data_IF_103057506476
#
_entry.id   IF_103057506476
#
_cell.length_a   1.000
_cell.length_b   1.000
_cell.length_c   1.000
_cell.angle_alpha   90.00
_cell.angle_beta   90.00
_cell.angle_gamma   90.00
#
_symmetry.space_group_name_H-M   'P 1'
#
loop_
_entity.id
_entity.type
_entity.pdbx_description
1 polymer ?
#
# COMPACT_ATOMS: atom_id res chain seq x y z
N UNK A 1 8.96 -16.06 -1.25
CA UNK A 1 9.25 -15.36 -0.39
C UNK A 1 8.81 -13.74 -1.83
N UNK A 2 8.33 -12.69 -0.61
CA UNK A 2 7.32 -11.18 -1.30
C UNK A 2 7.43 -10.46 -0.66
N UNK A 3 7.15 -8.94 -1.16
CA UNK A 3 7.13 -7.57 -0.39
C UNK A 3 5.31 -7.32 -0.20
N UNK A 4 4.53 -7.17 0.31
CA UNK A 4 3.58 -6.76 0.03
C UNK A 4 3.12 -5.14 0.29
N UNK A 5 2.95 -3.92 -0.88
CA UNK A 5 2.76 -2.82 -0.91
C UNK A 5 1.60 -2.08 0.42
N UNK A 6 0.80 -3.08 0.84
CA UNK A 6 -0.67 -2.37 0.95
C UNK A 6 -1.50 -3.62 1.76
N UNK A 7 -1.42 -3.18 3.00
CA UNK A 7 -2.82 -3.93 3.70
C UNK A 7 -3.46 -3.35 4.96
N UNK A 8 -4.64 -2.83 5.31
CA UNK A 8 -5.23 -2.21 6.38
C UNK A 8 -5.47 -3.13 7.60
N UNK A 9 -4.37 -4.16 7.67
CA UNK A 9 -4.82 -5.56 8.60
C UNK A 9 -4.93 -4.21 10.58
N UNK A 10 -4.02 -3.19 10.50
CA UNK A 10 -3.81 -2.99 11.82
C UNK A 10 -4.38 -2.04 12.13
N UNK A 11 -5.64 -1.24 11.56
CA UNK A 11 -6.81 -0.88 12.02
C UNK A 11 -7.96 -1.71 12.70
N UNK A 12 -8.01 -2.98 11.61
CA UNK A 12 -8.33 -4.10 12.02
C UNK A 12 -7.97 -4.56 13.28
N UNK A 13 -6.98 -4.49 13.87
CA UNK A 13 -6.30 -5.12 15.03
C UNK A 13 -6.88 -4.08 16.24
N UNK A 14 -7.21 -2.56 15.96
CA UNK A 14 -7.40 -1.58 17.17
C UNK A 14 -8.94 -1.65 17.19
N UNK A 15 -9.74 -2.18 16.24
CA UNK A 15 -11.14 -2.51 16.11
C UNK A 15 -11.36 -3.48 17.47
N UNK A 16 -10.70 -4.70 17.01
CA UNK A 16 -10.88 -6.00 17.60
C UNK A 16 -10.07 -5.85 19.43
N UNK A 17 -9.19 -5.38 19.57
CA UNK A 17 -8.80 -4.81 20.52
C UNK A 17 -10.03 -3.84 21.54
N UNK A 18 -10.60 -3.15 20.56
CA UNK A 18 -11.68 -2.73 21.48
C UNK A 18 -12.95 -3.72 21.78
N UNK A 19 -13.51 -3.98 20.50
CA UNK A 19 -14.36 -4.68 21.11
C UNK A 19 -14.44 -6.10 21.93
N UNK A 20 -12.98 -7.12 21.87
CA UNK A 20 -12.60 -7.93 22.82
C UNK A 20 -11.99 -8.00 23.57
N UNK A 21 -11.23 -6.55 23.73
CA UNK A 21 -9.99 -6.47 24.98
C UNK A 21 -9.27 -6.51 24.44
N UNK A 22 -7.94 -6.14 25.41
CA UNK A 22 -6.61 -6.70 25.08
C UNK A 22 -6.02 -5.47 24.42
N UNK A 23 -4.77 -5.93 24.03
CA UNK A 23 -4.18 -4.95 23.08
C UNK A 23 -4.24 -5.39 21.40
N UNK A 24 -4.08 -3.83 20.65
CA UNK A 24 -3.90 -4.30 19.21
C UNK A 24 -2.81 -5.12 18.81
N UNK A 25 -1.95 -4.84 18.84
CA UNK A 25 -0.03 -6.10 19.10
C UNK A 25 -0.59 -7.09 18.89
N UNK A 26 -1.66 -7.82 19.53
CA UNK A 26 -1.93 -9.32 19.92
C UNK A 26 -2.87 -9.68 18.94
N UNK A 27 -3.75 -8.92 18.26
CA UNK A 27 -4.59 -8.84 17.18
C UNK A 27 -4.09 -8.61 15.79
N UNK A 28 -2.84 -8.07 15.85
CA UNK A 28 -2.31 -8.11 14.82
C UNK A 28 -0.87 -9.10 14.67
N UNK A 29 -0.36 -9.57 15.85
CA UNK A 29 0.04 -10.82 15.58
C UNK A 29 -0.62 -12.15 15.63
N UNK A 30 -1.29 -12.48 15.99
CA UNK A 30 -2.24 -13.77 15.34
C UNK A 30 -4.08 -13.63 15.35
N UNK A 31 -4.71 -13.31 14.11
CA UNK A 31 -6.50 -12.80 14.22
C UNK A 31 -6.50 -13.93 13.16
N UNK A 32 -7.05 -15.03 13.56
CA UNK A 32 -7.79 -15.79 12.23
C UNK A 32 -8.38 -15.45 11.28
N UNK A 33 -9.30 -14.41 12.26
CA UNK A 33 -10.30 -13.53 10.95
C UNK A 33 -9.86 -12.27 10.42
N UNK A 34 -8.59 -12.34 10.54
CA UNK A 34 -8.28 -11.14 9.28
C UNK A 34 -7.39 -11.71 8.05
N UNK A 35 -7.52 -11.70 6.87
CA UNK A 35 -6.72 -11.62 5.86
C UNK A 35 -5.37 -12.20 6.03
N UNK A 36 -4.99 -10.77 7.26
CA UNK A 36 -3.19 -11.02 7.24
C UNK A 36 -3.04 -11.24 8.64
N UNK A 37 -2.09 -11.72 9.30
CA UNK A 37 -1.41 -11.55 10.26
C UNK A 37 -0.23 -11.70 10.70
N UNK A 38 0.89 -11.29 11.55
CA UNK A 38 2.21 -11.36 11.56
C UNK A 38 2.65 -13.19 11.29
N UNK A 39 2.11 -14.00 11.89
CA UNK A 39 2.27 -15.47 12.19
C UNK A 39 2.33 -15.87 10.88
N UNK A 40 0.95 -16.07 10.65
CA UNK A 40 0.73 -16.14 8.79
C UNK A 40 1.42 -15.50 7.73
N UNK A 41 2.21 -14.34 7.75
CA UNK A 41 2.78 -13.22 6.98
C UNK A 41 4.55 -13.76 6.92
N UNK A 42 4.83 -14.22 8.00
CA UNK A 42 6.06 -15.39 8.36
C UNK A 42 5.84 -16.32 7.40
N UNK A 43 5.16 -16.89 7.86
CA UNK A 43 4.94 -18.82 7.57
C UNK A 43 4.59 -18.49 6.15
N UNK A 44 3.96 -17.42 5.37
CA UNK A 44 3.53 -17.39 3.71
C UNK A 44 5.24 -16.99 3.06
N UNK A 45 6.27 -16.39 4.12
CA UNK A 45 7.57 -15.73 3.59
C UNK A 45 7.65 -14.38 3.08
N UNK A 46 6.79 -13.71 3.87
CA UNK A 46 6.45 -12.17 3.54
C UNK A 46 8.13 -11.61 3.96
N UNK A 47 8.97 -11.16 3.31
CA UNK A 47 10.05 -10.47 3.57
C UNK A 47 9.57 -8.69 4.29
N UNK A 48 8.42 -8.45 3.61
CA UNK A 48 7.95 -7.17 3.99
C UNK A 48 6.62 -6.46 3.93
N UNK A 49 6.13 -6.26 4.77
CA UNK A 49 4.59 -5.83 4.84
C UNK A 49 4.63 -4.22 4.93
N UNK A 50 3.87 -3.59 3.98
CA UNK A 50 3.29 -2.04 4.09
C UNK A 50 1.79 -2.48 4.99
N UNK A 51 2.26 -1.78 6.26
CA UNK A 51 0.93 -1.53 7.03
C UNK A 51 0.22 -0.19 6.80
N UNK A 52 -0.91 0.02 6.35
CA UNK A 52 -1.54 0.89 6.08
C UNK A 52 -2.38 1.45 7.31
N UNK A 53 -1.96 2.61 7.90
CA UNK A 53 -2.53 3.62 8.65
C UNK A 53 -3.89 4.06 8.17
N UNK A 54 -4.68 3.35 7.90
CA UNK A 54 -5.94 4.35 6.93
C UNK A 54 -6.65 5.21 8.02
N UNK A 55 -7.51 6.11 7.67
CA UNK A 55 -7.73 7.00 8.75
C UNK A 55 -9.38 7.47 7.80
N UNK A 56 -10.25 6.29 8.14
CA UNK A 56 -11.74 6.24 7.54
C UNK A 56 -12.38 7.80 8.37
N UNK A 57 -13.61 7.96 7.74
CA UNK A 57 -14.62 8.91 7.95
C UNK A 57 -14.91 8.73 9.73
N UNK A 58 -14.60 10.17 10.93
CA UNK A 58 -14.89 10.12 11.40
C UNK A 58 -15.79 9.10 12.62
N UNK A 59 -17.30 8.82 12.06
CA UNK A 59 -18.33 7.83 12.51
C UNK A 59 -17.54 6.40 12.58
N UNK A 60 -16.66 6.04 11.49
CA UNK A 60 -16.13 4.92 12.49
C UNK A 60 -14.94 4.79 13.17
N UNK A 61 -14.29 5.96 13.61
CA UNK A 61 -12.98 5.44 14.90
C UNK A 61 -14.14 6.33 15.83
N UNK A 62 -15.35 7.19 15.66
CA UNK A 62 -15.75 8.04 17.10
C UNK A 62 -16.44 6.62 17.99
N UNK A 63 -16.80 5.33 17.49
CA UNK A 63 -16.97 4.19 18.16
C UNK A 63 -16.03 3.70 19.38
N UNK A 64 -15.00 4.26 18.64
CA UNK A 64 -13.35 3.95 19.88
C UNK A 64 -13.58 4.16 20.69
N UNK A 65 -13.97 5.50 20.80
CA UNK A 65 -13.98 6.60 21.62
C UNK A 65 -12.83 7.45 21.52
N UNK A 66 -12.45 7.44 19.87
CA UNK A 66 -11.12 8.27 19.72
C UNK A 66 -12.09 9.30 18.64
N UNK A 67 -11.02 11.11 18.75
CA UNK A 67 -12.00 12.06 18.53
C UNK A 67 -11.36 12.85 17.25
N UNK A 68 -10.42 12.23 17.41
CA UNK A 68 -9.54 12.93 16.20
C UNK A 68 -9.15 12.09 15.10
N UNK A 69 -8.48 12.49 13.48
CA UNK A 69 -8.24 11.66 12.75
C UNK A 69 -6.78 11.69 13.01
N UNK A 70 -6.06 12.62 14.22
CA UNK A 70 -4.41 12.55 14.57
C UNK A 70 -4.75 11.46 15.69
N UNK A 71 -5.30 10.87 16.42
CA UNK A 71 -5.34 10.27 17.49
C UNK A 71 -5.68 8.72 16.90
N UNK A 72 -6.78 8.71 15.57
CA UNK A 72 -6.96 7.63 15.12
C UNK A 72 -5.70 6.84 14.25
N UNK A 73 -5.30 7.53 13.87
CA UNK A 73 -3.60 7.27 12.90
C UNK A 73 -2.91 6.72 13.82
N UNK A 74 -2.85 7.72 15.07
CA UNK A 74 -1.58 7.56 16.22
C UNK A 74 -1.95 6.53 16.89
N UNK A 75 -2.94 5.63 16.88
CA UNK A 75 -3.70 4.37 17.49
C UNK A 75 -3.16 3.25 16.97
N UNK A 76 -3.47 3.35 15.48
CA UNK A 76 -2.85 2.26 14.62
C UNK A 76 -1.44 2.44 13.97
N UNK A 77 -0.87 3.43 14.21
CA UNK A 77 0.50 3.36 14.11
C UNK A 77 1.23 2.71 14.84
N UNK A 78 0.43 3.07 16.20
CA UNK A 78 1.08 2.40 17.51
C UNK A 78 1.05 0.86 17.89
N UNK A 79 -0.12 0.54 17.18
CA UNK A 79 -0.23 -0.95 17.14
C UNK A 79 0.79 -1.93 16.46
N UNK A 80 1.23 -1.39 15.17
CA UNK A 80 2.16 -2.04 14.54
C UNK A 80 3.54 -2.16 15.16
N UNK A 81 3.72 -0.47 15.82
CA UNK A 81 5.29 -0.44 16.58
C UNK A 81 5.42 -1.35 17.53
N UNK A 82 4.34 -1.46 18.82
CA UNK A 82 3.72 -2.23 20.09
C UNK A 82 3.74 -3.95 19.41
N UNK A 83 3.65 -4.12 18.33
CA UNK A 83 3.83 -5.16 17.72
C UNK A 83 5.11 -5.76 17.61
N UNK A 84 6.03 -5.03 16.92
CA UNK A 84 7.18 -5.42 16.98
C UNK A 84 8.29 -5.20 17.86
N UNK A 85 7.70 -4.41 18.64
CA UNK A 85 8.31 -4.87 20.22
C UNK A 85 8.35 -5.21 21.09
N UNK A 86 7.03 -6.25 21.11
CA UNK A 86 6.40 -7.13 21.52
C UNK A 86 7.08 -8.92 21.03
N UNK A 87 7.23 -8.57 19.85
CA UNK A 87 7.35 -9.84 19.06
C UNK A 87 8.35 -9.52 18.15
N UNK A 88 10.10 -9.25 18.34
CA UNK A 88 10.96 -8.54 17.79
C UNK A 88 11.70 -9.41 16.56
N UNK A 89 11.71 -10.90 17.22
CA UNK A 89 12.31 -11.94 16.21
C UNK A 89 11.04 -12.24 14.99
N UNK A 90 10.12 -11.73 15.24
CA UNK A 90 9.01 -11.84 14.39
C UNK A 90 8.90 -10.63 13.09
N UNK A 91 8.56 -9.67 13.64
CA UNK A 91 8.55 -8.32 12.84
C UNK A 91 9.58 -7.06 13.29
N UNK A 92 9.75 -6.36 12.60
CA UNK A 92 10.71 -5.01 13.16
C UNK A 92 10.17 -4.15 11.95
N UNK A 93 10.06 -2.99 12.99
CA UNK A 93 10.02 -1.59 12.09
C UNK A 93 10.81 -1.16 10.93
N UNK A 94 11.05 -0.49 9.91
CA UNK A 94 12.18 -0.10 9.09
C UNK A 94 11.86 1.04 8.29
N UNK A 95 12.53 1.70 8.53
CA UNK A 95 12.37 3.34 7.64
C UNK A 95 13.78 3.17 6.64
N UNK A 96 14.65 2.52 6.60
CA UNK A 96 15.60 2.72 5.78
C UNK A 96 15.56 1.51 4.56
N UNK A 97 16.87 1.39 3.46
CA UNK A 97 16.91 0.20 2.74
C UNK A 97 17.88 -0.28 3.58
N UNK A 98 18.90 0.29 4.22
CA UNK A 98 19.77 -0.91 5.19
C UNK A 98 19.10 -1.32 6.37
N UNK A 99 17.78 -0.98 6.85
CA UNK A 99 17.41 -1.78 7.77
C UNK A 99 16.67 -2.63 7.07
N UNK A 100 16.17 -2.72 6.58
CA UNK A 100 15.24 -3.69 5.76
C UNK A 100 15.84 -4.58 5.19
N UNK A 101 17.30 -4.43 4.55
CA UNK A 101 18.25 -5.76 4.25
C UNK A 101 19.13 -6.68 5.64
N UNK A 102 19.17 -5.66 6.71
CA UNK A 102 19.78 -6.05 7.84
C UNK A 102 18.50 -6.96 8.46
N UNK A 103 17.16 -6.51 8.43
CA UNK A 103 15.68 -7.59 9.01
C UNK A 103 15.75 -8.67 8.13
N UNK A 104 15.75 -9.19 6.75
CA UNK A 104 15.69 -9.86 5.87
C UNK A 104 17.13 -11.27 6.25
N UNK A 105 18.36 -10.23 6.53
CA UNK A 105 19.52 -11.18 7.04
C UNK A 105 19.03 -11.63 8.20
N UNK A 106 18.93 -11.26 9.54
CA UNK A 106 18.05 -11.67 10.57
C UNK A 106 17.29 -12.59 10.40
N UNK A 107 16.52 -12.95 9.46
CA UNK A 107 14.80 -13.73 8.76
C UNK A 107 14.13 -12.92 9.76
N UNK A 108 13.70 -11.49 9.58
CA UNK A 108 12.38 -10.85 10.53
C UNK A 108 12.02 -10.26 9.17
N UNK A 109 10.54 -10.33 9.49
CA UNK A 109 9.86 -9.68 8.65
C UNK A 109 9.80 -8.34 8.73
N UNK A 110 10.10 -7.17 7.75
CA UNK A 110 9.92 -5.89 8.26
C UNK A 110 8.58 -5.35 8.06
N UNK A 111 8.14 -4.28 8.49
CA UNK A 111 7.10 -3.82 8.74
C UNK A 111 7.39 -2.00 8.36
N UNK A 112 6.67 -1.39 6.84
CA UNK A 112 6.90 -0.27 6.74
C UNK A 112 5.77 0.11 7.24
N UNK A 113 5.43 1.49 7.67
CA UNK A 113 4.60 2.55 8.47
C UNK A 113 4.29 3.17 6.83
N UNK A 114 2.62 3.39 6.75
CA UNK A 114 2.43 4.08 5.80
C UNK A 114 1.06 5.01 6.48
N UNK A 115 0.47 5.70 5.73
CA UNK A 115 -0.24 6.96 5.86
C UNK A 115 -1.28 6.31 4.81
N UNK A 116 -2.27 5.71 4.66
CA UNK A 116 -3.18 5.84 3.75
C UNK A 116 -4.41 6.58 4.27
N UNK A 117 -4.45 7.77 3.71
CA UNK A 117 -5.83 9.09 3.57
C UNK A 117 -4.68 10.19 4.28
N UNK A 118 -3.93 11.09 3.23
CA UNK A 118 -2.91 12.02 3.94
C UNK A 118 -3.86 13.35 4.81
N UNK A 119 -4.78 12.98 4.97
CA UNK A 119 -5.64 13.99 5.77
C UNK A 119 -5.60 14.47 7.24
N UNK A 120 -4.73 13.82 7.89
CA UNK A 120 -3.84 13.51 9.39
C UNK A 120 -2.92 14.95 9.06
N UNK A 121 -2.54 14.88 8.16
CA UNK A 121 -1.18 15.89 7.92
C UNK A 121 -1.74 17.49 7.81
N UNK A 122 -3.08 17.58 7.82
CA UNK A 122 -3.79 19.01 7.79
C UNK A 122 -3.35 19.90 7.39
N UNK A 123 -2.72 19.90 6.29
CA UNK A 123 -1.83 21.01 5.53
C UNK A 123 -0.64 21.74 5.34
N UNK A 124 -0.12 20.86 6.89
CA UNK A 124 1.46 21.94 7.62
C UNK A 124 2.07 20.63 7.21
N UNK A 125 3.30 21.21 7.15
CA UNK A 125 4.43 20.71 6.80
C UNK A 125 5.04 20.39 7.64
N UNK A 126 4.99 20.67 9.37
CA UNK A 126 5.37 20.49 10.37
C UNK A 126 4.87 19.16 10.65
N UNK A 127 3.76 18.73 10.19
CA UNK A 127 3.28 17.61 10.41
C UNK A 127 3.52 16.09 9.98
N UNK A 128 4.15 16.20 7.92
CA UNK A 128 4.97 15.65 7.70
C UNK A 128 6.13 15.40 8.12
N UNK A 129 7.10 16.10 9.24
CA UNK A 129 8.18 15.93 10.34
C UNK A 129 7.61 15.04 11.07
N UNK A 130 6.61 15.36 11.64
CA UNK A 130 6.03 14.52 12.63
C UNK A 130 5.79 13.26 12.17
N UNK A 131 5.49 12.31 11.28
CA UNK A 131 4.83 11.27 10.63
C UNK A 131 5.98 10.64 10.60
N UNK A 132 7.01 11.29 9.79
CA UNK A 132 8.25 10.70 9.26
C UNK A 132 9.14 10.07 10.65
N UNK A 133 9.26 11.11 11.38
CA UNK A 133 9.90 11.23 12.69
C UNK A 133 9.20 9.55 13.31
N UNK A 134 7.91 9.39 13.16
CA UNK A 134 7.10 8.19 13.49
C UNK A 134 7.97 7.14 13.03
N UNK A 135 8.65 7.06 12.04
CA UNK A 135 8.96 5.79 11.51
C UNK A 135 7.74 6.05 10.07
N UNK A 136 6.77 7.17 9.35
CA UNK A 136 6.40 6.80 8.10
C UNK A 136 7.36 6.86 7.05
N UNK A 137 6.88 6.04 6.06
CA UNK A 137 8.33 6.09 4.85
C UNK A 137 7.59 5.92 3.49
N UNK A 138 5.74 6.14 3.53
CA UNK A 138 5.01 6.84 2.47
C UNK A 138 3.73 7.09 2.80
N UNK A 139 3.21 7.75 2.35
CA UNK A 139 1.55 8.79 1.97
C UNK A 139 0.87 8.33 0.92
N UNK A 140 -0.01 7.94 0.87
CA UNK A 140 -0.98 7.60 -0.52
C UNK A 140 -2.03 8.81 -0.27
N UNK A 141 -1.47 9.70 -1.14
CA UNK A 141 -2.27 11.56 -1.27
C UNK A 141 -3.40 11.33 -0.58
N UNK A 142 -4.75 10.67 -1.00
CA UNK A 142 -5.43 10.65 -1.20
C UNK A 142 -6.68 9.49 -0.90
N UNK A 143 -7.42 8.88 0.12
CA UNK A 143 -8.63 7.94 0.00
C UNK A 143 -9.63 8.64 -0.95
N UNK A 144 -11.20 8.64 -0.28
CA UNK A 144 -12.21 8.48 -1.25
C UNK A 144 -12.28 9.94 -1.09
N UNK A 145 -11.80 10.79 -0.67
CA UNK A 145 -12.33 12.63 -0.52
C UNK A 145 -11.25 13.35 -0.70
N UNK A 146 -11.65 14.13 -1.11
CA UNK A 146 -11.14 15.49 -1.41
C UNK A 146 -10.38 15.91 0.23
N UNK A 147 -8.54 16.38 0.42
CA UNK A 147 -8.25 16.53 1.47
C UNK A 147 -7.03 17.60 1.21
N UNK A 148 -6.10 18.21 2.04
CA UNK A 148 -4.71 18.88 1.53
C UNK A 148 -4.14 18.71 0.13
N UNK A 149 -3.61 17.29 0.43
CA UNK A 149 -2.87 17.50 -0.88
C UNK A 149 -3.90 17.41 -2.36
N UNK A 150 -4.91 17.00 -2.66
CA UNK A 150 -5.63 17.10 -3.98
C UNK A 150 -7.36 16.45 -3.96
N UNK A 151 -7.40 16.01 -4.68
CA UNK A 151 -8.74 15.42 -5.39
C UNK A 151 -8.63 13.08 -5.46
N UNK A 152 -9.55 12.87 -4.82
CA UNK A 152 -9.27 11.65 -5.33
C UNK A 152 -9.81 11.02 -6.61
N UNK A 153 -10.00 9.93 -7.09
CA UNK A 153 -10.67 9.05 -8.27
C UNK A 153 -11.79 9.72 -8.05
N UNK A 154 -12.50 9.67 -9.32
CA UNK A 154 -13.97 9.69 -9.11
C UNK A 154 -14.61 9.31 -10.49
N UNK A 155 -15.94 9.36 -10.46
CA UNK A 155 -16.32 8.86 -11.70
C UNK A 155 -16.91 9.98 -11.75
N UNK A 156 -16.96 11.37 -11.89
CA UNK A 156 -17.06 12.73 -11.80
C UNK A 156 -16.37 13.05 -12.91
N UNK A 157 -16.04 13.28 -14.00
CA UNK A 157 -15.02 13.43 -14.95
C UNK A 157 -14.32 15.31 -14.35
N UNK A 158 -15.37 15.69 -14.13
CA UNK A 158 -14.95 16.65 -13.32
C UNK A 158 -13.62 17.12 -12.15
N UNK A 159 -14.14 15.93 -11.19
CA UNK A 159 -13.29 15.90 -10.26
C UNK A 159 -11.88 15.15 -10.81
N UNK A 160 -12.26 14.06 -11.87
CA UNK A 160 -11.03 13.21 -11.61
C UNK A 160 -10.07 13.58 -12.69
N UNK A 161 -10.36 15.35 -13.24
CA UNK A 161 -9.21 15.67 -14.03
C UNK A 161 -8.79 17.17 -12.95
N UNK A 162 -9.19 17.12 -11.80
CA UNK A 162 -8.49 18.19 -10.59
C UNK A 162 -7.60 17.30 -10.32
N UNK A 163 -6.09 18.67 -10.07
CA UNK A 163 -4.82 18.71 -9.83
C UNK A 163 -4.59 18.56 -8.62
N UNK A 164 -3.58 18.55 -7.68
CA UNK A 164 -2.99 18.74 -6.56
C UNK A 164 -3.13 19.98 -6.64
N UNK A 165 -3.30 20.22 -5.11
CA UNK A 165 -3.60 21.42 -4.43
C UNK A 165 -2.20 22.36 -4.56
N UNK A 166 -1.78 23.16 -3.81
CA UNK A 166 -0.84 24.23 -4.08
C UNK A 166 0.01 23.00 -2.86
N UNK A 167 -0.67 23.35 -1.43
CA UNK A 167 0.39 22.79 -0.81
C UNK A 167 0.68 20.60 -0.81
N UNK A 168 -0.54 20.50 -1.58
CA UNK A 168 0.00 18.76 -2.10
C UNK A 168 1.42 18.92 -3.22
N UNK A 169 1.41 19.60 -3.83
CA UNK A 169 2.56 20.33 -4.90
C UNK A 169 3.91 20.39 -4.18
N UNK A 170 3.41 21.33 -3.26
CA UNK A 170 4.82 21.19 -1.86
C UNK A 170 5.73 20.23 -1.47
N UNK A 171 3.65 19.85 -1.12
CA UNK A 171 4.57 18.94 -0.23
C UNK A 171 4.95 17.47 -0.81
N UNK A 172 4.72 17.01 -2.25
CA UNK A 172 5.12 15.58 -3.33
C UNK A 172 6.65 15.82 -3.57
N UNK A 173 7.13 17.40 -3.36
CA UNK A 173 8.67 17.63 -3.43
C UNK A 173 8.96 17.56 -2.43
N UNK A 174 8.80 17.97 -1.14
CA UNK A 174 9.35 17.43 -0.12
C UNK A 174 9.38 16.40 0.77
N UNK A 175 8.31 15.48 0.42
CA UNK A 175 8.26 13.86 0.49
C UNK A 175 9.48 13.19 0.35
N UNK A 176 10.10 13.53 -1.59
CA UNK A 176 10.86 13.14 -2.10
C UNK A 176 12.37 13.24 -1.41
N UNK A 177 12.74 14.79 -0.88
CA UNK A 177 13.24 15.59 -0.85
C UNK A 177 13.69 14.83 0.51
N UNK A 178 13.10 14.34 1.96
CA UNK A 178 13.29 13.69 2.39
C UNK A 178 13.11 12.33 2.41
N UNK A 179 13.22 11.65 1.22
CA UNK A 179 12.56 9.93 1.42
C UNK A 179 11.79 9.21 1.63
N UNK A 180 10.99 9.58 1.62
CA UNK A 180 9.38 9.16 2.02
C UNK A 180 8.71 8.95 0.09
N UNK A 181 8.29 7.71 0.62
CA UNK A 181 7.65 7.08 -0.80
C UNK A 181 6.38 7.93 -0.91
N UNK A 182 5.92 8.66 -2.21
CA UNK A 182 4.48 9.19 -3.04
C UNK A 182 3.68 7.96 -3.23
N UNK A 183 2.97 8.06 -2.72
CA UNK A 183 1.78 6.74 -3.24
C UNK A 183 0.43 7.51 -3.89
N UNK A 184 0.16 6.94 -5.29
CA UNK A 184 -0.74 7.67 -5.97
C UNK A 184 -2.18 6.81 -6.17
N UNK A 185 -2.03 5.77 -5.70
CA UNK A 185 -3.49 5.10 -5.46
C UNK A 185 -4.26 5.68 -5.09
N UNK A 186 -5.99 5.84 -5.20
CA UNK A 186 -6.78 6.86 -4.60
C UNK A 186 -6.84 8.37 -5.55
N UNK A 187 -5.66 8.53 -5.71
CA UNK A 187 -5.44 9.75 -6.69
C UNK A 187 -6.73 10.35 -7.99
N UNK A 188 -7.07 11.30 -8.25
CA UNK A 188 -7.37 11.51 -9.77
C UNK A 188 -6.76 11.61 -10.54
N UNK A 189 -6.85 11.37 -11.80
CA UNK A 189 -5.96 11.55 -12.97
C UNK A 189 -5.34 12.56 -13.10
N UNK A 190 -6.10 13.66 -13.04
CA UNK A 190 -5.26 14.98 -12.42
C UNK A 190 -3.83 14.88 -11.42
N UNK A 191 -4.75 14.46 -10.34
CA UNK A 191 -2.96 14.14 -9.17
C UNK A 191 -2.44 13.80 -9.76
N UNK A 192 -2.14 12.38 -10.48
CA UNK A 192 -1.25 11.49 -10.91
C UNK A 192 -0.51 12.35 -11.99
N UNK A 193 -1.00 13.00 -12.84
CA UNK A 193 -0.22 13.40 -13.80
C UNK A 193 0.30 14.60 -12.90
N UNK A 194 -0.03 15.51 -11.98
CA UNK A 194 0.84 16.33 -11.23
C UNK A 194 2.09 16.08 -10.23
N UNK A 195 1.78 14.54 -9.69
CA UNK A 195 2.98 13.90 -9.14
C UNK A 195 4.08 13.54 -10.28
N UNK A 196 3.79 13.25 -11.22
CA UNK A 196 4.66 12.66 -12.27
C UNK A 196 5.44 14.03 -13.10
N UNK A 197 4.79 14.82 -12.94
CA UNK A 197 5.15 16.53 -13.79
C UNK A 197 6.46 17.11 -12.26
N UNK A 198 6.49 16.57 -11.11
CA UNK A 198 6.94 16.91 -10.06
C UNK A 198 8.25 16.04 -9.53
N UNK A 199 7.58 14.96 -9.62
CA UNK A 199 8.75 13.30 -8.92
C UNK A 199 9.79 13.06 -9.82
N UNK A 200 11.31 13.15 -9.04
CA UNK A 200 12.78 13.06 -9.42
C UNK A 200 12.85 11.79 -9.44
N UNK A 201 12.41 11.40 -8.23
CA UNK A 201 12.21 9.75 -7.95
C UNK A 201 11.53 8.84 -8.20
N UNK A 202 11.62 7.69 -8.08
CA UNK A 202 10.35 6.77 -8.24
C UNK A 202 9.36 7.10 -7.41
N UNK A 203 8.15 7.24 -7.72
CA UNK A 203 6.32 7.29 -7.20
C UNK A 203 5.74 5.88 -7.30
N UNK A 204 5.12 5.25 -6.24
CA UNK A 204 4.28 4.21 -6.76
C UNK A 204 2.62 4.26 -6.83
N UNK A 205 2.34 3.26 -7.42
CA UNK A 205 0.54 3.05 -6.87
C UNK A 205 0.64 2.03 -5.96
N UNK A 206 0.58 1.47 -4.83
CA UNK A 206 0.88 0.81 -4.23
C UNK A 206 -0.24 -0.28 -3.62
N UNK A 207 -1.33 0.10 -4.34
CA UNK A 207 -2.53 -0.72 -4.76
C UNK A 207 -3.10 -0.80 -6.10
N UNK A 208 -3.02 -0.76 -7.04
CA UNK A 208 -3.97 -0.03 -8.69
C UNK A 208 -3.47 -1.14 -9.32
N UNK A 209 -4.87 -1.25 -10.56
CA UNK A 209 -4.40 -2.54 -11.67
C UNK A 209 -4.77 -1.67 -13.04
N UNK A 210 -4.91 -2.73 -14.10
CA UNK A 210 -5.07 -2.08 -15.29
C UNK A 210 -6.42 -1.39 -15.35
N UNK A 211 -6.58 -0.44 -16.16
CA UNK A 211 -8.07 0.49 -16.43
C UNK A 211 -8.61 -0.59 -17.64
N UNK A 212 -7.68 -0.71 -18.05
CA UNK A 212 -8.22 -1.36 -19.77
C UNK A 212 -8.80 -3.07 -19.26
N UNK A 213 -8.25 -3.28 -18.69
CA UNK A 213 -9.23 -4.99 -18.22
C UNK A 213 -10.25 -4.70 -17.12
N UNK A 214 -10.26 -3.69 -16.30
CA UNK A 214 -11.41 -3.46 -15.42
C UNK A 214 -11.66 -2.27 -15.27
N UNK A 215 -12.67 -1.26 -16.39
CA UNK A 215 -12.96 -0.06 -16.62
C UNK A 215 -13.27 0.75 -15.16
N UNK A 216 -12.49 0.27 -13.89
CA UNK A 216 -12.66 0.97 -12.66
C UNK A 216 -11.86 2.07 -12.76
N UNK A 217 -11.90 3.52 -11.45
CA UNK A 217 -11.36 4.86 -11.63
C UNK A 217 -10.41 4.45 -10.61
N UNK A 218 -10.17 3.24 -9.85
CA UNK A 218 -8.99 3.16 -9.02
C UNK A 218 -7.52 2.49 -10.07
N UNK A 219 -8.68 1.93 -11.01
CA UNK A 219 -7.14 1.84 -11.81
C UNK A 219 -6.13 2.33 -12.94
N UNK A 220 -5.16 2.09 -13.34
CA UNK A 220 -4.46 3.00 -14.33
C UNK A 220 -4.57 2.88 -15.14
N UNK A 221 -4.02 3.73 -16.42
CA UNK A 221 -4.60 3.79 -17.58
C UNK A 221 -3.00 3.21 -18.32
N UNK A 222 -3.13 3.06 -19.28
CA UNK A 222 -2.15 2.21 -20.08
C UNK A 222 -0.95 3.73 -20.17
N UNK A 223 -1.54 4.48 -19.99
CA UNK A 223 0.01 5.87 -20.47
C UNK A 223 -0.17 5.91 -18.61
N UNK A 224 -0.64 5.95 -17.92
CA UNK A 224 -0.19 5.91 -16.63
C UNK A 224 0.98 5.26 -16.13
N UNK A 225 0.66 3.60 -16.86
CA UNK A 225 1.79 2.85 -16.10
C UNK A 225 2.86 3.20 -17.02
N UNK A 226 2.82 3.65 -18.22
CA UNK A 226 4.19 3.59 -19.04
C UNK A 226 4.75 4.99 -17.89
N UNK A 227 3.78 6.15 -18.18
CA UNK A 227 4.82 7.24 -17.19
C UNK A 227 5.31 6.17 -15.34
N UNK A 228 4.92 5.41 -15.19
CA UNK A 228 4.87 5.00 -13.70
C UNK A 228 6.50 4.44 -13.48
N UNK A 229 6.44 3.58 -14.88
CA UNK A 229 7.27 2.83 -15.78
C UNK A 229 8.44 3.65 -15.94
N UNK A 230 8.61 4.96 -16.52
CA UNK A 230 9.57 5.88 -16.95
C UNK A 230 9.89 6.64 -15.99
N UNK A 231 9.33 7.05 -14.79
CA UNK A 231 9.62 6.68 -13.48
C UNK A 231 10.60 6.43 -12.52
N UNK A 232 10.84 5.11 -12.96
CA UNK A 232 11.48 3.90 -12.17
C UNK A 232 10.00 3.28 -11.31
N UNK A 233 9.30 3.79 -11.13
CA UNK A 233 8.12 3.30 -10.30
C UNK A 233 7.87 2.36 -10.60
N UNK A 234 6.81 1.70 -9.73
CA UNK A 234 5.86 0.78 -9.34
C UNK A 234 4.49 0.24 -9.06
N UNK A 235 3.73 -0.36 -9.77
CA UNK A 235 2.07 -0.35 -9.36
C UNK A 235 2.04 -2.12 -8.64
N UNK A 236 1.37 -2.01 -7.24
CA UNK A 236 1.06 -2.98 -6.49
C UNK A 236 0.18 -3.65 -6.84
N UNK A 237 -0.34 -5.42 -7.71
CA UNK A 237 -1.64 -5.87 -8.00
C UNK A 237 -2.44 -5.81 -6.77
N UNK A 238 -3.67 -5.29 -6.81
CA UNK A 238 -4.74 -5.09 -5.83
C UNK A 238 -5.90 -6.19 -6.11
N UNK A 239 -6.01 -7.24 -5.33
CA UNK A 239 -7.26 -8.15 -5.22
C UNK A 239 -8.36 -7.96 -5.00
N UNK A 240 -8.73 -6.88 -4.98
CA UNK A 240 -10.38 -6.17 -5.19
C UNK A 240 -11.03 -6.43 -5.88
N UNK A 241 -12.08 -7.30 -6.14
CA UNK A 241 -12.55 -7.98 -6.55
C UNK A 241 -13.28 -6.60 -7.49
N UNK A 242 -13.80 -5.82 -7.16
CA UNK A 242 -14.39 -4.58 -8.30
C UNK A 242 -13.15 -3.97 -9.03
N UNK A 243 -12.08 -4.17 -9.04
CA UNK A 243 -11.07 -4.03 -10.06
C UNK A 243 -10.08 -4.94 -10.85
N UNK A 244 -10.50 -6.52 -10.80
CA UNK A 244 -10.22 -7.18 -11.61
C UNK A 244 -10.81 -7.82 -12.38
N UNK A 245 -12.19 -7.63 -11.94
CA UNK A 245 -12.96 -7.80 -12.79
C UNK A 245 -14.96 -7.37 -12.95
N UNK A 246 -14.74 -6.81 -14.02
CA UNK A 246 -16.72 -6.16 -13.57
C UNK A 246 -17.64 -7.45 -13.55
N UNK A 247 -17.34 -8.64 -12.75
CA UNK A 247 -18.36 -9.89 -12.23
C UNK A 247 -18.02 -9.35 -10.25
N UNK A 248 -16.83 -8.36 -10.71
CA UNK A 248 -16.56 -8.09 -8.94
C UNK A 248 -16.28 -9.59 -8.19
N UNK A 249 -15.08 -9.80 -9.10
CA UNK A 249 -14.87 -11.34 -8.50
C UNK A 249 -13.24 -11.53 -8.70
N UNK A 250 -12.30 -11.79 -7.58
CA UNK A 250 -11.07 -11.74 -7.85
C UNK A 250 -10.51 -13.44 -7.46
N UNK A 251 -10.40 -13.71 -8.90
CA UNK A 251 -9.13 -14.62 -8.77
C UNK A 251 -7.96 -14.94 -9.05
N UNK A 252 -7.23 -15.41 -8.67
CA UNK A 252 -5.53 -15.93 -9.41
C UNK A 252 -5.70 -15.52 -10.79
N UNK A 253 -6.34 -15.99 -11.76
CA UNK A 253 -6.22 -16.17 -12.95
C UNK A 253 -6.98 -14.68 -13.19
N UNK A 254 -7.18 -14.10 -12.48
CA UNK A 254 -7.55 -12.58 -13.05
C UNK A 254 -6.47 -11.63 -12.48
N UNK A 255 -6.09 -11.71 -11.48
CA UNK A 255 -5.26 -10.98 -10.71
C UNK A 255 -3.51 -11.40 -11.96
N UNK A 256 -3.61 -12.25 -12.16
CA UNK A 256 -2.13 -13.18 -13.20
C UNK A 256 -2.36 -11.94 -14.69
N UNK A 257 -3.57 -12.17 -15.06
CA UNK A 257 -4.28 -11.44 -16.44
C UNK A 257 -4.08 -9.85 -16.37
N UNK A 258 -3.84 -9.20 -15.10
CA UNK A 258 -3.61 -7.79 -14.81
C UNK A 258 -2.29 -7.76 -14.97
N UNK A 259 -1.33 -8.62 -14.17
CA UNK A 259 -0.10 -8.77 -14.31
C UNK A 259 0.96 -9.55 -15.87
N UNK A 260 0.27 -9.75 -16.22
CA UNK A 260 0.30 -9.98 -18.05
C UNK A 260 0.12 -9.18 -18.94
N UNK A 261 -0.91 -7.81 -18.56
CA UNK A 261 -1.13 -6.86 -19.34
C UNK A 261 -0.21 -5.88 -18.73
N UNK A 262 -0.10 -5.96 -17.46
CA UNK A 262 0.54 -4.77 -17.45
C UNK A 262 2.21 -4.60 -17.55
N UNK A 263 2.88 -5.80 -17.70
CA UNK A 263 4.09 -6.31 -18.05
C UNK A 263 4.38 -6.11 -19.70
N UNK A 264 2.99 -6.49 -20.39
CA UNK A 264 3.08 -6.40 -21.92
C UNK A 264 2.86 -4.68 -22.49
N UNK A 265 2.21 -3.88 -21.28
CA UNK A 265 2.24 -2.49 -21.66
C UNK A 265 3.27 -1.43 -21.08
N UNK A 266 3.88 -1.70 -19.89
CA UNK A 266 4.95 -0.51 -19.42
C UNK A 266 6.07 -1.78 -18.96
N UNK A 267 6.36 -3.00 -19.07
CA UNK A 267 7.24 -4.02 -18.47
C UNK A 267 7.35 -4.30 -17.71
N UNK A 268 8.29 -5.20 -17.20
CA UNK A 268 7.95 -6.34 -15.83
C UNK A 268 8.50 -5.56 -14.64
N UNK A 269 9.35 -4.53 -14.85
CA UNK A 269 10.15 -3.62 -13.79
C UNK A 269 8.88 -2.67 -13.30
N UNK A 270 7.77 -2.54 -13.11
CA UNK A 270 6.94 -1.76 -12.86
C UNK A 270 5.31 -2.50 -11.90
N UNK A 271 5.80 -3.88 -11.87
CA UNK A 271 4.65 -5.18 -11.00
C UNK A 271 5.17 -5.31 -9.89
N UNK A 272 4.74 -5.07 -9.29
CA UNK A 272 4.49 -5.19 -7.45
C UNK A 272 3.52 -6.07 -6.51
N UNK A 273 3.59 -6.58 -5.86
CA UNK A 273 2.35 -7.03 -4.96
C UNK A 273 1.74 -5.61 -4.17
N UNK A 274 0.23 -5.57 -3.90
CA UNK A 274 -0.43 -4.98 -3.17
C UNK A 274 -1.74 -5.38 -2.78
N UNK A 275 -1.53 -6.18 -1.97
CA UNK A 275 -2.89 -7.43 -1.70
C UNK A 275 -4.24 -6.58 -1.38
N UNK A 276 -4.28 -5.42 -0.41
CA UNK A 276 -5.28 -4.66 0.10
C UNK A 276 -6.30 -5.62 1.39
N UNK A 277 -5.32 -6.26 1.40
CA UNK A 277 -5.74 -7.58 2.80
C UNK A 277 -5.99 -6.63 3.50
N UNK A 278 -7.68 -6.77 4.20
CA UNK A 278 -8.44 -6.47 5.42
C UNK A 278 -8.91 -5.14 4.81
N UNK A 279 -8.59 -4.25 3.80
CA UNK A 279 -9.03 -3.35 3.15
C UNK A 279 -10.32 -3.90 2.44
N UNK A 280 -10.10 -4.68 1.91
CA UNK A 280 -11.53 -4.92 0.93
C UNK A 280 -12.51 -6.18 1.74
N UNK A 281 -12.96 -6.89 0.66
CA UNK A 281 -13.98 -7.80 1.10
C UNK A 281 -14.85 -8.86 -0.36
N UNK A 282 -15.66 -9.21 -0.22
CA UNK A 282 -16.26 -9.98 -1.50
C UNK A 282 -16.02 -11.07 -1.54
N UNK A 283 -16.20 -11.72 -3.11
CA UNK A 283 -15.49 -13.28 -3.88
C UNK A 283 -14.18 -12.98 -4.11
N UNK A 284 -13.49 -13.36 -2.72
CA UNK A 284 -12.21 -13.29 -3.19
C UNK A 284 -11.36 -15.04 -3.24
N UNK A 285 -10.61 -15.25 -4.50
CA UNK A 285 -10.17 -16.79 -3.89
C UNK A 285 -8.73 -16.53 -3.07
N UNK A 286 -8.15 -15.15 -3.05
CA UNK A 286 -6.84 -15.28 -2.46
C UNK A 286 -7.58 -14.41 -1.08
N UNK A 287 -8.12 -15.18 0.03
CA UNK A 287 -8.57 -14.46 0.85
C UNK A 287 -7.68 -14.35 2.45
N UNK A 288 -6.55 -15.19 1.82
CA UNK A 288 -5.59 -15.30 3.02
C UNK A 288 -3.96 -15.27 2.45
N UNK A 289 -3.42 -14.23 3.41
CA UNK A 289 -1.92 -14.28 3.05
C UNK A 289 -1.02 -15.53 2.71
N UNK A 290 -1.84 -16.64 3.24
CA UNK A 290 -0.86 -17.97 3.07
C UNK A 290 -1.75 -18.59 1.68
N UNK A 291 -2.16 -17.76 1.01
CA UNK A 291 -2.55 -18.09 -0.33
C UNK A 291 -1.46 -17.14 -1.03
N UNK A 292 -0.69 -16.50 -1.01
CA UNK A 292 0.13 -15.86 -1.81
C UNK A 292 1.13 -16.24 -2.06
N UNK A 293 1.85 -17.48 -1.70
CA UNK A 293 2.82 -18.52 -2.59
C UNK A 293 2.31 -19.41 -3.28
N UNK A 294 1.03 -19.89 -3.49
CA UNK A 294 0.25 -20.15 -4.52
C UNK A 294 -0.01 -19.03 -5.55
N UNK A 295 -0.01 -17.86 -5.47
CA UNK A 295 -0.38 -16.87 -6.39
C UNK A 295 0.91 -16.71 -7.41
N UNK A 296 2.17 -16.41 -6.92
CA UNK A 296 3.84 -16.96 -6.97
C UNK A 296 3.54 -18.03 -8.18
N UNK A 297 3.08 -19.30 -7.59
CA UNK A 297 3.02 -20.29 -9.02
C UNK A 297 2.09 -20.35 -10.06
N UNK A 298 1.23 -19.93 -9.37
CA UNK A 298 0.06 -19.07 -10.52
C UNK A 298 0.60 -18.55 -11.72
N UNK A 299 1.38 -17.04 -11.17
CA UNK A 299 2.37 -16.37 -12.16
C UNK A 299 3.83 -16.88 -12.76
N UNK A 300 3.85 -17.82 -12.47
CA UNK A 300 4.95 -19.23 -13.16
C UNK A 300 3.65 -20.14 -14.18
N UNK A 301 3.08 -20.33 -13.82
CA UNK A 301 2.06 -20.91 -15.22
C UNK A 301 1.36 -20.36 -16.18
N UNK A 302 1.05 -18.87 -15.86
CA UNK A 302 0.63 -17.70 -16.78
C UNK A 302 2.20 -17.16 -17.63
N UNK A 303 3.46 -17.71 -17.52
CA UNK A 303 4.42 -17.67 -18.49
C UNK A 303 5.01 -16.69 -18.03
N UNK A 304 5.49 -16.18 -16.84
CA UNK A 304 6.35 -15.50 -16.12
C UNK A 304 8.09 -16.75 -15.61
N UNK A 305 8.61 -15.95 -16.41
CA UNK A 305 9.92 -16.53 -16.23
C UNK A 305 10.19 -16.57 -14.52
N UNK A 306 10.98 -17.51 -13.97
CA UNK A 306 11.05 -17.14 -12.22
C UNK A 306 12.01 -16.03 -11.85
N UNK A 307 12.85 -15.55 -12.55
CA UNK A 307 13.32 -14.16 -12.80
C UNK A 307 11.94 -12.90 -12.44
N UNK A 308 11.17 -13.23 -13.78
CA UNK A 308 10.03 -12.18 -13.74
C UNK A 308 9.18 -12.41 -12.26
N UNK A 309 9.06 -13.85 -12.02
CA UNK A 309 8.17 -13.88 -10.79
C UNK A 309 9.13 -13.00 -9.43
N UNK A 310 10.18 -13.66 -9.40
CA UNK A 310 11.04 -12.81 -8.32
C UNK A 310 10.75 -10.96 -8.54
N UNK A 311 10.94 -10.65 -9.71
CA UNK A 311 10.64 -9.39 -9.81
C UNK A 311 9.51 -8.73 -9.02
N UNK A 312 7.85 -9.52 -9.71
CA UNK A 312 7.29 -9.29 -9.26
C UNK A 312 6.80 -8.84 -7.70
N UNK A 313 7.35 -9.95 -7.33
CA UNK A 313 7.33 -10.46 -5.65
C UNK A 313 8.24 -9.24 -4.64
N UNK A 314 9.20 -9.35 -5.01
CA UNK A 314 10.01 -8.34 -4.24
C UNK A 314 10.92 -7.48 -4.71
N UNK A 315 11.57 -7.91 -6.02
CA UNK A 315 12.89 -7.17 -6.73
C UNK A 315 12.59 -5.83 -7.25
N UNK A 316 11.54 -5.61 -7.66
CA UNK A 316 11.26 -4.32 -7.87
C UNK A 316 10.62 -3.26 -6.87
N UNK A 317 9.63 -3.63 -5.73
CA UNK A 317 9.85 -3.52 -4.60
C UNK A 317 11.21 -2.71 -3.85
N UNK A 318 12.63 -3.34 -3.58
CA UNK A 318 13.73 -3.57 -3.38
C UNK A 318 14.19 -2.60 -4.11
N UNK A 319 14.36 -2.28 -5.22
CA UNK A 319 14.55 -1.26 -6.31
C UNK A 319 14.32 -0.03 -5.79
N UNK A 320 12.87 0.17 -5.63
CA UNK A 320 12.03 1.41 -5.45
C UNK A 320 12.65 1.52 -4.19
N UNK A 321 12.69 1.00 -2.82
CA UNK A 321 13.24 1.16 -1.56
C UNK A 321 14.57 1.65 -1.59
N UNK A 322 15.18 0.81 -2.42
CA UNK A 322 16.90 1.61 -2.38
C UNK A 322 16.98 2.66 -2.88
N UNK A 323 16.37 3.50 -3.82
CA UNK A 323 16.41 4.25 -5.25
C UNK A 323 15.65 5.58 -4.15
N UNK A 324 15.13 5.31 -3.10
CA UNK A 324 14.13 6.38 -2.66
C UNK A 324 14.36 6.48 -1.28
N UNK A 325 14.46 5.80 -0.12
CA UNK A 325 14.32 5.66 1.12
C UNK A 325 15.88 5.59 1.73
N UNK A 326 16.11 6.48 2.57
CA UNK A 326 17.48 7.16 2.98
C UNK A 326 17.87 6.90 4.53
#
# INVERSE_FOLDING_TARGET
MFIDLHCDTAAGAVHAAHDKGGAAAKYLYANPEAHLDIQRLRQAGGLAQFFACFTPPAEYYSKLGITSDRAFTDAVLGAVIDAAAKYPEDLRVVGTFAEYQQAVSDGVTSAFLTLEEGRPVDGKMENLDFYYDQGVRLITLTWNFKNCFGSPNSKDPAIMQEGLTAFGKDAVVYMQEKGMLVDVSHLSDGGFYDVAALCRKPFIASHSDARALCPHTRNLTDEMLKILADHGGITGLNFCPDFIDEKAICTYDGVVRHARYIADVAGIDVLALGSDFDGIGGDLEIDDVLKMPVLLERLHDGGFTSDEVEKIAYKNAERVLKDTLR
#
